data_IF_524642664644
#
_entry.id   IF_524642664644
#
_cell.length_a   1.000
_cell.length_b   1.000
_cell.length_c   1.000
_cell.angle_alpha   90.00
_cell.angle_beta   90.00
_cell.angle_gamma   90.00
#
_symmetry.space_group_name_H-M   'P 1'
#
loop_
_entity.id
_entity.type
_entity.pdbx_description
1 polymer ?
#
# COMPACT_ATOMS: atom_id res chain seq x y z
N UNK A 1 -5.30 25.91 47.92
CA UNK A 1 -4.81 24.99 47.12
C UNK A 1 -3.16 24.61 47.35
N UNK A 2 -3.18 24.06 48.49
CA UNK A 2 -1.49 24.26 49.32
C UNK A 2 -0.63 23.73 48.68
N UNK A 3 0.65 24.82 48.33
CA UNK A 3 1.61 24.36 48.23
C UNK A 3 2.75 23.96 49.20
N UNK A 4 2.63 22.39 49.15
CA UNK A 4 3.79 21.79 50.16
C UNK A 4 3.95 20.53 49.16
N UNK A 5 5.09 20.64 48.59
CA UNK A 5 6.20 19.63 49.01
C UNK A 5 7.56 20.55 49.41
N UNK A 6 8.30 19.41 50.13
CA UNK A 6 9.56 19.81 50.92
C UNK A 6 10.79 19.46 49.66
N UNK A 7 12.12 20.31 50.42
CA UNK A 7 13.11 19.93 49.89
C UNK A 7 14.33 19.19 50.26
N UNK A 8 15.36 18.95 49.31
CA UNK A 8 15.99 17.65 49.52
C UNK A 8 17.31 18.20 49.72
N UNK A 9 17.59 17.86 50.80
CA UNK A 9 18.96 18.25 51.69
C UNK A 9 20.36 17.93 50.63
N UNK A 10 21.14 18.77 50.36
CA UNK A 10 22.67 18.53 49.93
C UNK A 10 23.63 17.60 50.84
N UNK A 11 23.74 16.66 50.58
CA UNK A 11 25.49 15.70 51.13
C UNK A 11 25.82 15.19 50.15
N UNK A 12 27.09 15.81 50.28
CA UNK A 12 28.30 15.26 49.23
C UNK A 12 29.11 14.38 50.12
N UNK A 13 30.37 13.61 49.18
CA UNK A 13 31.18 12.61 49.43
C UNK A 13 31.97 12.68 48.25
N UNK A 14 33.31 13.05 48.47
CA UNK A 14 34.68 12.85 47.99
C UNK A 14 34.50 11.17 47.57
N UNK A 15 35.15 11.03 46.46
CA UNK A 15 35.99 10.30 45.67
C UNK A 15 36.50 9.03 46.41
N UNK A 16 36.16 7.90 46.39
CA UNK A 16 37.01 6.45 46.43
C UNK A 16 37.12 6.19 45.08
N UNK A 17 38.72 6.41 44.98
CA UNK A 17 39.24 5.70 44.48
C UNK A 17 39.23 4.12 43.97
N UNK A 18 38.64 3.37 43.20
CA UNK A 18 38.39 2.14 43.09
C UNK A 18 39.77 1.86 42.05
N UNK A 19 40.30 1.19 42.59
CA UNK A 19 41.24 -0.16 42.37
C UNK A 19 40.46 -0.85 41.45
N UNK A 20 40.84 -0.67 39.83
CA UNK A 20 40.09 -2.09 39.33
C UNK A 20 40.88 -3.54 39.31
N UNK A 21 40.15 -4.28 39.38
CA UNK A 21 40.16 -5.64 39.85
C UNK A 21 40.42 -6.57 38.62
N UNK A 22 41.90 -6.89 38.33
CA UNK A 22 42.32 -7.05 37.19
C UNK A 22 41.43 -9.06 36.26
N UNK A 23 40.44 -9.41 37.36
CA UNK A 23 39.92 -10.79 37.42
C UNK A 23 38.48 -9.73 37.01
N UNK A 24 38.04 -8.98 36.71
CA UNK A 24 36.20 -8.63 36.26
C UNK A 24 36.58 -9.07 34.94
N UNK A 25 36.11 -10.08 34.35
CA UNK A 25 36.14 -10.39 32.76
C UNK A 25 35.61 -9.26 32.42
N UNK A 26 35.29 -8.65 31.27
CA UNK A 26 34.34 -7.51 30.25
C UNK A 26 33.14 -8.54 30.71
N UNK A 27 31.90 -7.23 30.96
CA UNK A 27 30.98 -8.07 30.82
C UNK A 27 30.70 -8.22 28.55
N UNK A 28 30.36 -9.28 28.53
CA UNK A 28 30.20 -9.18 26.65
C UNK A 28 28.98 -8.24 26.55
N UNK A 29 29.23 -6.74 25.80
CA UNK A 29 28.37 -5.49 25.46
C UNK A 29 27.46 -6.09 25.02
N UNK A 30 26.50 -5.24 24.89
CA UNK A 30 25.41 -5.13 23.98
C UNK A 30 25.15 -5.89 23.39
N UNK A 31 24.15 -6.95 22.84
CA UNK A 31 24.28 -7.68 21.63
C UNK A 31 23.19 -7.31 20.68
N UNK A 32 24.05 -6.21 19.65
CA UNK A 32 22.71 -5.62 18.56
C UNK A 32 21.59 -5.39 18.63
N UNK A 33 21.15 -4.04 18.61
CA UNK A 33 19.95 -3.13 17.96
C UNK A 33 19.26 -3.69 16.87
N UNK A 34 19.39 -5.26 16.10
CA UNK A 34 18.69 -5.58 14.92
C UNK A 34 17.18 -6.02 15.06
N UNK A 35 16.67 -4.53 15.47
CA UNK A 35 15.31 -4.63 14.58
C UNK A 35 15.46 -4.92 13.19
N UNK A 36 15.30 -6.06 12.78
CA UNK A 36 15.61 -6.33 11.73
C UNK A 36 13.80 -5.35 10.77
N UNK A 37 13.38 -4.79 10.64
CA UNK A 37 12.58 -3.68 10.31
C UNK A 37 11.73 -4.83 9.52
N UNK A 38 10.75 -6.06 9.95
CA UNK A 38 10.26 -6.62 8.91
C UNK A 38 9.20 -6.02 8.34
N UNK A 39 9.88 -6.09 6.49
CA UNK A 39 9.18 -5.61 5.52
C UNK A 39 8.16 -6.57 5.27
N UNK A 40 6.81 -5.73 5.76
CA UNK A 40 5.58 -6.50 5.57
C UNK A 40 4.95 -6.19 4.28
N UNK A 41 4.84 -7.24 3.60
CA UNK A 41 4.36 -7.29 1.95
C UNK A 41 3.14 -6.93 2.11
N UNK A 42 2.49 -5.47 1.28
CA UNK A 42 1.20 -4.93 1.29
C UNK A 42 0.62 -6.22 0.35
N UNK A 43 -0.43 -6.71 0.41
CA UNK A 43 -1.53 -7.22 -0.63
C UNK A 43 -1.61 -6.37 -1.35
N UNK A 44 -1.70 -6.22 -2.66
CA UNK A 44 -2.35 -6.02 -3.74
C UNK A 44 -3.05 -7.19 -4.80
N UNK A 45 -4.51 -6.53 -5.27
CA UNK A 45 -5.64 -7.68 -6.02
C UNK A 45 -5.85 -6.89 -6.97
N UNK A 46 -5.50 -6.83 -8.35
CA UNK A 46 -5.64 -6.35 -9.41
C UNK A 46 -7.12 -7.34 -10.13
N UNK A 47 -8.26 -6.36 -9.89
CA UNK A 47 -9.89 -6.97 -10.09
C UNK A 47 -9.63 -6.33 -12.15
N UNK A 48 -9.82 -7.50 -12.99
CA UNK A 48 -10.56 -7.31 -14.17
C UNK A 48 -11.59 -6.38 -14.51
N UNK A 49 -11.34 -5.26 -15.21
CA UNK A 49 -12.54 -4.17 -15.66
C UNK A 49 -13.08 -3.84 -14.17
N UNK A 50 -12.61 -3.67 -12.93
CA UNK A 50 -12.63 -3.21 -11.61
C UNK A 50 -11.58 -2.53 -10.93
N UNK A 51 -11.64 -2.19 -9.55
CA UNK A 51 -10.64 -1.28 -8.70
C UNK A 51 -9.40 -2.44 -8.01
N UNK A 52 -8.32 -1.69 -8.52
CA UNK A 52 -7.12 -2.43 -7.71
C UNK A 52 -7.70 -2.44 -6.17
N UNK A 53 -7.48 -3.68 -5.19
CA UNK A 53 -7.77 -4.15 -3.72
C UNK A 53 -6.74 -3.87 -3.16
N UNK A 54 -6.19 -2.70 -1.84
CA UNK A 54 -5.18 -2.93 -1.56
C UNK A 54 -5.35 -3.38 0.09
N UNK A 55 -4.50 -4.45 0.36
CA UNK A 55 -4.73 -4.21 2.27
C UNK A 55 -4.36 -3.18 3.08
N UNK A 56 -5.31 -2.24 3.61
CA UNK A 56 -5.31 -0.76 4.45
C UNK A 56 -4.24 -1.14 5.58
N UNK A 57 -4.47 0.26 6.76
CA UNK A 57 -4.48 1.16 6.42
C UNK A 57 -3.27 1.85 4.78
N UNK A 58 -3.86 3.13 3.70
CA UNK A 58 -2.98 3.59 3.09
C UNK A 58 -3.19 4.66 3.01
N UNK A 59 -2.26 5.39 2.28
CA UNK A 59 -2.13 6.79 1.76
C UNK A 59 -1.61 6.76 0.68
N UNK A 60 -2.62 7.56 -0.70
CA UNK A 60 -2.59 7.89 -2.04
C UNK A 60 -2.26 9.40 -2.06
N UNK A 61 -0.91 9.07 -2.61
CA UNK A 61 -1.17 10.52 -3.12
C UNK A 61 -1.29 10.67 -4.84
N UNK A 62 -1.38 11.40 -4.82
CA UNK A 62 -2.36 12.06 -6.41
C UNK A 62 -1.18 12.69 -7.73
N UNK A 63 -1.20 12.88 -8.48
CA UNK A 63 -0.12 13.41 -9.58
C UNK A 63 -0.19 15.00 -9.16
N UNK A 64 -1.18 15.75 -8.85
CA UNK A 64 -1.55 17.54 -8.11
C UNK A 64 -1.17 17.82 -6.82
N UNK A 65 -0.93 16.46 -6.14
CA UNK A 65 -0.04 17.25 -4.85
C UNK A 65 -0.73 16.43 -3.76
N UNK A 66 -2.12 15.99 -4.01
CA UNK A 66 -3.75 15.96 -2.86
C UNK A 66 -2.78 14.47 -2.28
N UNK A 67 -3.22 14.28 -0.86
CA UNK A 67 -3.05 13.22 -0.50
C UNK A 67 -4.72 12.81 -0.01
N UNK A 68 -4.76 11.27 -0.14
CA UNK A 68 -5.94 10.67 0.42
C UNK A 68 -5.63 9.47 1.10
N UNK A 69 -5.75 9.62 2.32
CA UNK A 69 -5.71 9.02 3.45
C UNK A 69 -6.90 7.94 3.63
N UNK A 70 -6.89 6.63 3.98
CA UNK A 70 -8.18 5.20 4.14
C UNK A 70 -7.37 4.27 5.16
N UNK A 71 -7.73 4.80 6.27
CA UNK A 71 -7.78 3.57 7.90
C UNK A 71 -8.39 1.80 7.47
N UNK A 72 -9.07 1.89 6.41
CA UNK A 72 -9.98 0.89 5.90
C UNK A 72 -8.80 -0.52 5.33
N UNK A 73 -9.23 -1.75 6.62
CA UNK A 73 -7.89 -2.98 6.14
C UNK A 73 -8.40 -3.34 4.63
N UNK A 74 -8.97 -2.56 3.91
CA UNK A 74 -9.15 -2.91 2.72
C UNK A 74 -9.74 -1.95 2.00
N UNK A 75 -8.69 -1.34 0.87
CA UNK A 75 -8.76 0.01 0.09
C UNK A 75 -9.37 -0.40 -1.45
N UNK A 76 -10.14 0.26 -1.89
CA UNK A 76 -10.38 0.08 -3.06
C UNK A 76 -10.18 1.11 -4.12
N UNK A 77 -9.11 1.15 -5.02
CA UNK A 77 -8.65 2.37 -5.80
C UNK A 77 -9.07 2.49 -7.41
N UNK A 78 -9.47 3.57 -7.71
CA UNK A 78 -10.47 3.45 -8.77
C UNK A 78 -9.17 3.18 -10.20
N UNK A 79 -9.77 2.69 -10.98
CA UNK A 79 -8.67 2.54 -12.18
C UNK A 79 -9.63 2.83 -13.18
N UNK A 80 -10.86 3.23 -13.16
CA UNK A 80 -12.00 3.64 -14.41
C UNK A 80 -12.25 4.90 -14.35
N UNK A 81 -11.53 6.40 -13.43
CA UNK A 81 -12.05 7.72 -13.63
C UNK A 81 -13.42 8.27 -13.25
N UNK A 82 -14.57 6.82 -13.01
CA UNK A 82 -15.58 7.54 -12.79
C UNK A 82 -16.12 7.83 -11.46
N UNK A 83 -15.36 7.68 -10.51
CA UNK A 83 -15.61 7.72 -9.05
C UNK A 83 -16.09 9.31 -8.78
N UNK A 84 -16.87 9.60 -7.83
CA UNK A 84 -17.11 10.64 -7.63
C UNK A 84 -16.04 11.02 -6.25
N UNK A 85 -15.70 9.93 -5.77
CA UNK A 85 -14.69 9.97 -5.00
C UNK A 85 -13.63 9.35 -5.29
N UNK A 86 -13.23 10.23 -6.49
CA UNK A 86 -11.58 9.44 -6.85
C UNK A 86 -10.72 10.24 -6.10
N UNK A 87 -9.61 9.61 -5.38
CA UNK A 87 -9.12 8.02 -6.28
C UNK A 87 -10.27 6.91 -5.70
N UNK A 88 -10.75 7.05 -4.89
CA UNK A 88 -11.59 5.87 -4.43
C UNK A 88 -12.59 5.34 -5.34
N UNK A 89 -13.10 3.92 -5.15
CA UNK A 89 -13.76 3.44 -5.91
C UNK A 89 -15.25 3.64 -5.24
N UNK A 90 -16.18 4.59 -5.87
CA UNK A 90 -17.74 4.41 -5.81
C UNK A 90 -18.51 3.41 -6.30
N UNK A 91 -18.07 2.41 -6.94
CA UNK A 91 -18.67 1.07 -7.46
C UNK A 91 -19.31 1.99 -9.39
N UNK A 92 -18.76 2.76 -9.41
CA UNK A 92 -19.12 3.67 -10.97
C UNK A 92 -18.59 2.75 -12.27
N UNK A 93 -17.66 2.15 -12.00
CA UNK A 93 -16.78 1.48 -13.07
C UNK A 93 -17.82 0.37 -13.22
N UNK A 94 -19.46 -0.07 -12.68
CA UNK A 94 -20.10 -1.41 -12.79
C UNK A 94 -21.07 -0.48 -14.23
N UNK A 95 -21.16 0.89 -13.94
CA UNK A 95 -22.05 1.57 -15.35
C UNK A 95 -21.20 1.50 -17.09
N UNK A 96 -19.83 1.13 -16.43
CA UNK A 96 -19.13 1.19 -17.29
C UNK A 96 -18.66 -0.23 -18.22
N UNK A 97 -18.55 -1.53 -17.07
CA UNK A 97 -18.70 -2.56 -18.05
C UNK A 97 -19.67 -2.66 -18.82
N UNK A 98 -20.56 -2.39 -18.81
CA UNK A 98 -22.09 -2.99 -19.84
C UNK A 98 -21.72 -2.19 -21.09
N UNK A 99 -21.16 -0.84 -21.14
CA UNK A 99 -20.76 -0.09 -22.41
C UNK A 99 -20.19 -1.07 -22.98
N UNK A 100 -18.43 -1.47 -22.43
CA UNK A 100 -17.45 -2.13 -23.13
C UNK A 100 -18.35 -3.64 -23.65
N UNK A 101 -18.55 -4.56 -22.87
CA UNK A 101 -19.53 -5.32 -23.08
C UNK A 101 -20.53 -5.40 -24.52
N UNK A 102 -21.41 -4.37 -24.51
CA UNK A 102 -21.58 -4.34 -25.84
C UNK A 102 -20.66 -3.96 -27.01
N UNK A 103 -19.73 -2.86 -26.92
CA UNK A 103 -18.94 -2.92 -27.95
C UNK A 103 -17.75 -3.76 -28.51
N UNK A 104 -18.11 -4.84 -27.81
CA UNK A 104 -17.09 -6.18 -28.15
C UNK A 104 -18.06 -7.30 -28.40
N UNK A 105 -18.46 -6.74 -29.00
CA UNK A 105 -19.54 -7.92 -30.19
C UNK A 105 -18.79 -8.37 -31.11
N UNK A 106 -18.18 -9.46 -31.47
CA UNK A 106 -16.85 -9.57 -32.70
C UNK A 106 -18.32 -9.26 -33.91
N UNK A 107 -17.41 -8.08 -34.67
CA UNK A 107 -18.31 -8.26 -36.51
C UNK A 107 -17.87 -9.11 -36.83
N UNK A 108 -18.57 -10.64 -36.69
CA UNK A 108 -18.13 -11.39 -37.61
C UNK A 108 -19.94 -11.02 -38.84
N UNK A 109 -19.30 -11.27 -40.30
CA UNK A 109 -19.98 -11.68 -41.24
C UNK A 109 -20.28 -9.86 -42.04
N UNK A 110 -19.83 -9.51 -42.51
CA UNK A 110 -19.30 -8.67 -43.83
C UNK A 110 -18.37 -9.33 -44.58
N UNK A 111 -18.64 -10.71 -44.83
CA UNK A 111 -17.66 -11.20 -46.18
C UNK A 111 -18.51 -11.56 -47.66
N UNK A 112 -19.05 -10.50 -47.90
CA UNK A 112 -19.43 -10.62 -49.29
C UNK A 112 -18.84 -11.46 -50.03
N UNK A 113 -19.43 -12.64 -50.53
CA UNK A 113 -20.13 -13.18 -52.11
C UNK A 113 -18.50 -12.84 -53.36
N UNK A 114 -17.99 -13.86 -53.54
CA UNK A 114 -17.82 -14.29 -54.87
C UNK A 114 -18.30 -15.55 -55.11
N UNK A 115 -19.32 -15.50 -55.98
CA UNK A 115 -19.19 -17.54 -56.88
C UNK A 115 -18.21 -17.07 -58.05
N UNK A 116 -17.68 -18.37 -58.55
CA UNK A 116 -17.19 -18.51 -59.67
C UNK A 116 -17.46 -17.95 -61.11
N UNK A 117 -16.12 -17.83 -61.72
CA UNK A 117 -16.47 -18.71 -62.63
C UNK A 117 -15.40 -19.33 -62.95
N UNK A 118 -15.37 -20.61 -63.50
CA UNK A 118 -14.42 -21.56 -64.70
C UNK A 118 -13.17 -21.15 -65.10
N UNK A 119 -12.72 -22.15 -64.37
CA UNK A 119 -11.11 -23.13 -64.65
C UNK A 119 -11.45 -24.31 -65.51
N UNK A 120 -11.29 -23.70 -67.10
CA UNK A 120 -10.85 -24.82 -67.86
C UNK A 120 -9.68 -25.66 -67.88
N UNK A 121 -9.00 -26.73 -68.18
CA UNK A 121 -8.15 -27.23 -69.02
C UNK A 121 -7.16 -28.22 -67.46
N UNK A 122 -7.08 -29.76 -67.85
CA UNK A 122 -6.65 -30.61 -69.15
C UNK A 122 -7.35 -31.75 -69.18
#
# INVERSE_FOLDING_TARGET
MDSIWPGDDSAGALAGRDRPDPTRSPRRGAGGDQSGQAVSTTRVKVVAGGPVLVSGPVRIEMPDGDVVESDRFMVAICTCRRSREYPLCDTSHRRCRNVRKTAAAPTAAAAATTSDPRSTTS
#
